data_IF_066011749022
#
_entry.id   IF_066011749022
#
_cell.length_a   1.000
_cell.length_b   1.000
_cell.length_c   1.000
_cell.angle_alpha   90.00
_cell.angle_beta   90.00
_cell.angle_gamma   90.00
#
_symmetry.space_group_name_H-M   'P 1'
#
loop_
_entity.id
_entity.type
_entity.pdbx_description
1 polymer ?
#
# COMPACT_ATOMS: atom_id res chain seq x y z
N UNK A 1 6.90 8.00 10.46
CA UNK A 1 6.38 8.96 8.77
C UNK A 1 5.20 8.56 8.79
N UNK A 2 4.35 9.64 7.92
CA UNK A 2 3.17 9.09 7.62
C UNK A 2 3.37 8.71 6.15
N UNK A 3 2.04 7.80 5.72
CA UNK A 3 1.96 6.97 4.21
C UNK A 3 1.02 7.39 3.57
N UNK A 4 0.62 8.10 2.40
CA UNK A 4 -0.05 8.08 1.64
C UNK A 4 -0.27 6.80 0.81
N UNK A 5 -1.46 6.27 0.24
CA UNK A 5 -1.49 5.61 -0.98
C UNK A 5 -3.23 4.98 -1.01
N UNK A 6 -2.86 3.95 -1.58
CA UNK A 6 -4.67 3.41 -2.08
C UNK A 6 -4.20 2.02 -2.46
N UNK A 7 -5.75 1.46 -1.75
CA UNK A 7 -5.64 0.30 -1.94
C UNK A 7 -6.54 -0.36 -3.05
N UNK A 8 -6.52 -1.60 -3.63
CA UNK A 8 -7.20 -1.80 -4.64
C UNK A 8 -7.55 -3.76 -4.54
N UNK A 9 -8.22 -3.96 -5.40
CA UNK A 9 -8.25 -5.50 -5.87
C UNK A 9 -8.78 -5.76 -7.23
N UNK A 10 -7.94 -6.76 -7.58
CA UNK A 10 -7.91 -6.85 -9.48
C UNK A 10 -8.68 -8.35 -9.41
N UNK A 11 -9.81 -8.50 -10.13
CA UNK A 11 -10.70 -9.67 -10.33
C UNK A 11 -10.42 -10.56 -11.29
N UNK A 12 -9.89 -11.43 -10.72
CA UNK A 12 -8.90 -12.84 -11.98
C UNK A 12 -10.21 -13.67 -12.57
N UNK A 13 -11.39 -13.56 -12.52
CA UNK A 13 -12.49 -14.12 -13.47
C UNK A 13 -13.63 -12.90 -14.09
N UNK A 14 -14.00 -13.31 -14.73
CA UNK A 14 -14.88 -12.19 -15.74
C UNK A 14 -16.55 -13.16 -14.44
N UNK A 15 -16.67 -11.97 -14.06
CA UNK A 15 -18.36 -12.67 -13.41
C UNK A 15 -19.29 -12.78 -15.14
N UNK A 16 -20.09 -13.46 -15.12
CA UNK A 16 -21.20 -13.76 -16.41
C UNK A 16 -22.22 -12.65 -15.92
N UNK A 17 -22.96 -11.89 -17.18
CA UNK A 17 -23.99 -11.10 -16.94
C UNK A 17 -24.96 -11.21 -15.84
N UNK A 18 -25.42 -10.76 -15.34
CA UNK A 18 -26.64 -11.03 -13.96
C UNK A 18 -26.27 -11.65 -13.22
N UNK A 19 -25.13 -12.45 -12.79
CA UNK A 19 -24.60 -12.26 -11.37
C UNK A 19 -24.13 -11.89 -10.50
N UNK A 20 -24.20 -12.16 -9.40
CA UNK A 20 -23.18 -11.24 -8.46
C UNK A 20 -21.84 -11.86 -7.94
N UNK A 21 -20.84 -11.49 -7.38
CA UNK A 21 -19.62 -11.81 -7.43
C UNK A 21 -19.87 -12.63 -5.75
N UNK A 22 -19.55 -13.67 -5.53
CA UNK A 22 -20.23 -14.83 -4.45
C UNK A 22 -18.95 -15.13 -3.70
N UNK A 23 -18.11 -14.85 -3.13
CA UNK A 23 -16.60 -15.08 -2.41
C UNK A 23 -16.91 -16.29 -2.08
N UNK A 24 -18.00 -16.86 -1.02
CA UNK A 24 -17.81 -18.32 -1.06
C UNK A 24 -17.97 -19.41 -1.67
N UNK A 25 -17.79 -19.23 -3.27
CA UNK A 25 -18.03 -20.12 -4.20
C UNK A 25 -17.05 -20.24 -5.41
N UNK A 26 -16.16 -18.93 -4.80
CA UNK A 26 -14.79 -18.87 -5.98
C UNK A 26 -13.63 -19.70 -5.14
N UNK A 27 -13.07 -20.80 -6.49
CA UNK A 27 -11.84 -21.58 -5.67
C UNK A 27 -10.85 -20.73 -5.76
N UNK A 28 -9.88 -21.02 -4.38
CA UNK A 28 -8.75 -20.31 -4.15
C UNK A 28 -7.80 -19.72 -5.24
N UNK A 29 -7.60 -20.13 -6.67
CA UNK A 29 -7.06 -19.90 -7.40
C UNK A 29 -8.13 -18.55 -8.10
N UNK A 30 -9.08 -18.21 -8.06
CA UNK A 30 -10.25 -17.38 -8.78
C UNK A 30 -10.50 -16.62 -8.15
N UNK A 31 -9.47 -16.08 -6.81
CA UNK A 31 -9.87 -14.97 -5.77
C UNK A 31 -9.46 -14.22 -6.33
N UNK A 32 -10.01 -12.42 -5.83
CA UNK A 32 -9.42 -11.29 -6.45
C UNK A 32 -7.98 -11.58 -6.02
N UNK A 33 -7.02 -10.35 -6.74
CA UNK A 33 -5.55 -10.56 -6.20
C UNK A 33 -5.89 -9.10 -4.91
N UNK A 34 -5.01 -9.34 -4.36
CA UNK A 34 -4.91 -7.79 -3.46
C UNK A 34 -3.90 -6.87 -4.01
N UNK A 35 -3.80 -5.35 -3.86
CA UNK A 35 -3.45 -4.12 -4.34
C UNK A 35 -2.93 -3.45 -3.37
N UNK A 36 -1.99 -2.93 -3.46
CA UNK A 36 -1.92 -1.18 -2.52
C UNK A 36 -0.48 -1.03 -3.16
N UNK A 37 -0.83 0.66 -3.79
CA UNK A 37 0.08 1.18 -4.14
C UNK A 37 0.44 2.31 -2.94
N UNK A 38 1.34 2.94 -2.75
CA UNK A 38 2.09 3.72 -1.78
C UNK A 38 3.23 4.80 -1.65
N UNK A 39 3.24 5.92 -0.93
CA UNK A 39 4.81 6.40 -0.81
C UNK A 39 4.90 7.05 0.75
N UNK A 40 6.18 7.18 0.70
CA UNK A 40 6.19 7.62 1.93
C UNK A 40 7.62 8.14 2.39
N UNK A 41 7.74 9.74 3.08
CA UNK A 41 6.91 10.11 3.51
C UNK A 41 6.11 10.89 2.73
N UNK A 42 4.64 11.48 3.31
CA UNK A 42 3.73 11.78 2.60
C UNK A 42 4.02 13.67 2.48
N UNK A 43 4.93 13.62 3.43
CA UNK A 43 4.57 15.21 3.13
C UNK A 43 5.72 15.52 2.19
N UNK A 44 6.62 14.76 2.25
CA UNK A 44 8.38 14.69 1.09
C UNK A 44 8.63 13.48 0.62
N UNK A 45 7.91 12.81 -0.31
CA UNK A 45 8.12 11.34 -0.81
C UNK A 45 9.67 10.91 -0.89
N UNK A 46 9.81 9.80 -0.44
CA UNK A 46 11.01 9.21 -0.98
C UNK A 46 11.05 8.13 -1.61
N UNK A 47 10.35 7.13 -1.22
CA UNK A 47 10.22 6.05 -1.69
C UNK A 47 8.55 5.56 -2.36
N UNK A 48 8.32 5.29 -3.29
CA UNK A 48 7.18 4.56 -3.71
C UNK A 48 7.17 3.39 -4.07
N UNK A 49 6.06 2.35 -3.77
CA UNK A 49 5.78 1.11 -3.44
C UNK A 49 4.69 0.37 -4.11
N UNK A 50 5.22 -0.29 -4.90
CA UNK A 50 3.66 -1.35 -5.59
C UNK A 50 3.36 -2.98 -5.36
N UNK A 51 2.46 -3.49 -4.60
CA UNK A 51 2.43 -4.35 -3.95
C UNK A 51 1.42 -5.04 -4.65
N UNK A 52 1.19 -6.05 -5.31
CA UNK A 52 0.28 -7.65 -5.97
C UNK A 52 0.60 -8.31 -5.04
N UNK A 53 -0.44 -8.80 -4.22
CA UNK A 53 -0.81 -10.08 -3.61
C UNK A 53 -1.43 -11.19 -4.44
N UNK A 54 -1.13 -12.47 -5.24
CA UNK A 54 -2.01 -12.88 -5.65
C UNK A 54 -3.08 -13.35 -5.32
N UNK A 55 -4.53 -13.74 -5.43
CA UNK A 55 -5.24 -14.55 -4.69
C UNK A 55 -5.35 -13.76 -3.05
N UNK A 56 -4.90 -12.69 -3.09
CA UNK A 56 -4.91 -12.12 -1.80
C UNK A 56 -6.04 -11.21 -1.35
N UNK A 57 -7.05 -11.36 -2.07
CA UNK A 57 -8.25 -10.87 -2.02
C UNK A 57 -8.58 -9.12 -1.15
N UNK A 58 -7.82 -8.99 -0.45
CA UNK A 58 -8.25 -7.55 0.02
C UNK A 58 -6.73 -6.67 0.48
N UNK A 59 -6.61 -5.72 -0.24
CA UNK A 59 -5.80 -4.77 -0.51
C UNK A 59 -5.12 -3.99 0.47
N UNK A 60 -6.26 -3.64 1.09
CA UNK A 60 -6.23 -3.11 2.59
C UNK A 60 -5.56 -4.03 3.52
N UNK A 61 -6.00 -5.46 3.81
CA UNK A 61 -5.67 -6.41 4.69
C UNK A 61 -4.57 -7.29 4.64
N UNK A 62 -4.16 -7.26 2.95
CA UNK A 62 -3.20 -8.34 3.14
C UNK A 62 -2.18 -7.54 2.31
N UNK A 63 -2.21 -6.93 1.25
CA UNK A 63 -1.31 -5.83 0.43
C UNK A 63 -0.45 -4.81 1.29
N UNK A 64 -1.37 -3.86 1.80
CA UNK A 64 -0.63 -2.96 3.08
C UNK A 64 0.10 -3.28 4.10
N UNK A 65 0.04 -4.52 4.44
CA UNK A 65 0.87 -4.83 5.87
C UNK A 65 2.24 -5.33 5.06
N UNK A 66 1.95 -5.66 3.96
CA UNK A 66 3.59 -5.74 3.31
C UNK A 66 4.21 -4.84 2.87
N UNK A 67 3.70 -4.05 1.84
CA UNK A 67 3.88 -2.73 1.83
C UNK A 67 4.51 -1.79 3.49
N UNK A 68 3.89 -1.68 4.07
CA UNK A 68 4.24 -1.02 5.33
C UNK A 68 6.02 -2.00 5.93
N UNK A 69 5.87 -3.13 6.54
CA UNK A 69 7.26 -3.75 6.22
C UNK A 69 8.46 -3.51 5.56
N UNK A 70 8.03 -3.05 3.99
CA UNK A 70 8.98 -2.69 3.12
C UNK A 70 9.28 -1.37 3.22
N UNK A 71 8.48 -0.28 3.90
CA UNK A 71 8.63 0.87 3.96
C UNK A 71 9.49 1.30 5.16
N UNK A 72 8.66 0.12 5.89
CA UNK A 72 9.90 0.40 7.69
C UNK A 72 11.18 -0.20 7.29
N UNK A 73 11.54 -1.39 6.50
CA UNK A 73 12.89 -1.72 6.12
C UNK A 73 13.92 -0.53 5.57
N UNK A 74 13.21 0.21 4.79
CA UNK A 74 14.20 1.28 3.88
C UNK A 74 14.19 2.55 4.90
N UNK A 75 12.83 3.17 5.57
CA UNK A 75 12.84 4.19 6.27
C UNK A 75 13.35 4.60 7.14
N UNK A 76 13.57 3.20 8.50
CA UNK A 76 13.67 3.03 9.88
C UNK A 76 14.98 2.57 9.86
N UNK A 77 15.57 3.34 10.88
CA UNK A 77 17.13 2.62 11.37
C UNK A 77 16.37 1.31 12.36
N UNK A 78 17.62 0.96 13.36
CA UNK A 78 17.51 -0.29 13.63
C UNK A 78 16.76 -0.07 15.31
N UNK A 79 16.58 0.96 15.37
CA UNK A 79 15.82 1.64 16.61
C UNK A 79 14.32 1.99 16.46
N UNK A 80 13.80 1.62 15.00
CA UNK A 80 12.39 1.93 14.83
C UNK A 80 11.89 3.76 14.48
N UNK A 81 13.24 4.40 14.03
CA UNK A 81 13.00 6.03 13.90
C UNK A 81 13.83 5.95 12.72
N UNK A 82 12.75 7.10 12.19
CA UNK A 82 12.72 7.43 11.04
C UNK A 82 14.37 7.99 10.37
N UNK A 83 15.20 7.63 9.28
CA UNK A 83 16.64 7.44 9.12
C UNK A 83 16.51 9.63 8.74
N UNK A 84 17.31 10.51 9.45
CA UNK A 84 17.50 11.60 9.35
C UNK A 84 17.15 12.01 7.80
N UNK A 85 18.16 11.88 7.12
CA UNK A 85 18.12 11.81 5.52
C UNK A 85 16.85 11.75 4.95
N UNK A 86 16.06 11.56 5.68
CA UNK A 86 14.49 11.26 5.08
C UNK A 86 13.17 11.90 5.77
N UNK A 87 13.81 12.78 6.84
CA UNK A 87 13.23 13.54 7.71
C UNK A 87 12.64 14.88 6.79
N UNK A 88 11.67 15.35 7.15
CA UNK A 88 11.46 17.01 5.85
C UNK A 88 12.07 17.54 6.37
N UNK A 89 13.36 17.98 4.98
CA UNK A 89 13.54 19.93 5.53
C UNK A 89 12.87 20.55 5.94
N UNK A 90 13.88 21.31 7.24
CA UNK A 90 13.07 22.35 7.72
C UNK A 90 12.37 23.68 6.85
N UNK A 91 13.28 23.76 5.66
CA UNK A 91 12.82 24.80 4.83
C UNK A 91 11.39 24.52 4.40
N UNK A 92 10.95 23.48 4.08
CA UNK A 92 9.77 23.01 3.58
C UNK A 92 8.33 22.92 4.17
N UNK A 93 8.99 22.80 5.51
CA UNK A 93 7.60 22.62 6.52
C UNK A 93 7.32 24.40 7.21
N UNK A 94 8.02 25.31 6.51
CA UNK A 94 7.44 26.77 6.40
C UNK A 94 7.08 27.47 5.50
N UNK A 95 7.06 26.68 4.27
CA UNK A 95 6.22 27.13 3.02
C UNK A 95 5.03 26.69 3.07
N UNK A 96 4.64 25.39 3.46
CA UNK A 96 3.34 25.04 3.38
C UNK A 96 2.47 25.44 4.50
N UNK A 97 2.78 26.45 5.15
CA UNK A 97 2.01 27.40 6.61
C UNK A 97 1.49 28.83 5.88
N UNK A 98 2.12 29.04 4.63
CA UNK A 98 1.37 30.30 4.69
C UNK A 98 0.46 30.08 3.23
#
# INVERSE_FOLDING_TARGET
YRIAGKSGTAQVVAIKQGEKYDRSKVQERHRDHALFVGFAPAEDPKIVISVMVENGESGSGVAAPVLRQVMDAWLLDESGRLKPEYAPNASVAQESAQ
#
